data_IF_155852968681
#
_entry.id   IF_155852968681
#
_cell.length_a   1.000
_cell.length_b   1.000
_cell.length_c   1.000
_cell.angle_alpha   90.00
_cell.angle_beta   90.00
_cell.angle_gamma   90.00
#
_symmetry.space_group_name_H-M   'P 1'
#
loop_
_entity.id
_entity.type
_entity.pdbx_description
1 polymer ?
#
# COMPACT_ATOMS: atom_id res chain seq x y z
N UNK A 1 -35.33 -4.21 -22.82
CA UNK A 1 -35.09 -5.58 -22.00
C UNK A 1 -34.84 -6.91 -22.60
N UNK A 2 -33.22 -7.05 -22.62
CA UNK A 2 -33.45 -8.40 -23.31
C UNK A 2 -33.20 -9.24 -22.29
N UNK A 3 -33.69 -10.24 -21.62
CA UNK A 3 -33.47 -11.34 -20.71
C UNK A 3 -33.19 -12.52 -21.46
N UNK A 4 -32.15 -12.61 -22.26
CA UNK A 4 -31.59 -13.94 -22.93
C UNK A 4 -29.88 -14.26 -22.77
N UNK A 5 -29.98 -15.46 -21.84
CA UNK A 5 -28.61 -16.34 -22.49
C UNK A 5 -28.03 -15.95 -24.35
N UNK A 6 -27.03 -15.40 -24.38
CA UNK A 6 -26.34 -15.32 -25.42
C UNK A 6 -25.58 -16.92 -25.61
N UNK A 7 -26.65 -17.72 -25.72
CA UNK A 7 -26.51 -19.89 -26.18
C UNK A 7 -25.37 -19.31 -27.55
N UNK A 8 -24.30 -19.53 -27.26
CA UNK A 8 -23.06 -19.72 -28.46
C UNK A 8 -23.29 -18.42 -29.40
N UNK A 9 -23.00 -17.53 -29.10
CA UNK A 9 -23.03 -16.68 -30.38
C UNK A 9 -21.47 -16.95 -30.67
N UNK A 10 -21.43 -17.00 -32.15
CA UNK A 10 -20.12 -16.85 -32.47
C UNK A 10 -19.41 -15.41 -32.24
N UNK A 11 -17.70 -16.15 -31.54
CA UNK A 11 -17.12 -15.36 -31.01
C UNK A 11 -16.34 -14.65 -32.13
N UNK A 12 -16.85 -12.78 -32.37
CA UNK A 12 -16.35 -12.41 -33.24
C UNK A 12 -15.06 -12.29 -33.15
N UNK A 13 -14.02 -12.70 -33.65
CA UNK A 13 -12.64 -12.32 -33.50
C UNK A 13 -12.15 -11.70 -34.31
N UNK A 14 -12.61 -10.49 -34.81
CA UNK A 14 -12.73 -9.47 -35.42
C UNK A 14 -11.97 -8.26 -34.52
N UNK A 15 -10.84 -7.99 -34.89
CA UNK A 15 -9.94 -6.47 -34.17
C UNK A 15 -11.06 -5.23 -34.35
N UNK A 16 -11.55 -4.69 -32.76
CA UNK A 16 -12.22 -3.85 -32.50
C UNK A 16 -13.66 -3.85 -32.17
N UNK A 17 -14.01 -5.12 -32.22
CA UNK A 17 -15.56 -5.78 -31.99
C UNK A 17 -15.13 -5.96 -30.36
N UNK A 18 -16.59 -5.15 -29.96
CA UNK A 18 -16.65 -4.99 -28.59
C UNK A 18 -18.19 -5.75 -28.48
N UNK A 19 -18.33 -6.63 -27.00
CA UNK A 19 -19.31 -7.33 -26.37
C UNK A 19 -20.36 -6.45 -26.01
N UNK A 20 -20.28 -5.87 -25.49
CA UNK A 20 -21.51 -4.77 -24.84
C UNK A 20 -20.71 -2.69 -24.90
N UNK A 21 -21.93 -2.57 -25.91
CA UNK A 21 -21.05 -0.85 -26.24
C UNK A 21 -22.37 -0.24 -26.49
N UNK A 22 -22.20 0.47 -25.32
CA UNK A 22 -22.89 2.30 -25.39
C UNK A 22 -22.10 3.26 -25.97
N UNK A 23 -22.79 3.89 -27.06
CA UNK A 23 -22.21 5.02 -27.76
C UNK A 23 -23.74 6.37 -28.10
N UNK A 24 -23.52 7.11 -28.32
CA UNK A 24 -24.20 8.22 -28.24
C UNK A 24 -25.00 8.40 -27.35
N UNK A 25 -24.74 8.75 -25.85
CA UNK A 25 -25.42 8.79 -24.71
C UNK A 25 -26.37 7.81 -24.65
N UNK A 26 -26.40 6.40 -25.02
CA UNK A 26 -26.85 5.30 -25.08
C UNK A 26 -27.04 5.25 -23.25
N UNK A 27 -28.30 4.31 -22.80
CA UNK A 27 -28.26 3.75 -21.65
C UNK A 27 -28.26 2.33 -21.67
N UNK A 28 -27.69 1.11 -21.53
CA UNK A 28 -27.60 0.11 -21.84
C UNK A 28 -27.79 -0.96 -20.10
N UNK A 29 -29.41 -1.51 -19.71
CA UNK A 29 -29.38 -1.92 -18.50
C UNK A 29 -29.58 -3.95 -18.73
N UNK A 30 -28.57 -4.69 -18.26
CA UNK A 30 -28.29 -5.92 -18.10
C UNK A 30 -28.63 -6.67 -16.57
N UNK A 31 -29.42 -7.73 -16.43
CA UNK A 31 -29.64 -8.17 -15.38
C UNK A 31 -28.41 -9.05 -15.33
N UNK A 32 -28.84 -9.88 -14.12
CA UNK A 32 -27.73 -11.00 -13.62
C UNK A 32 -27.39 -11.45 -14.26
N UNK A 33 -26.14 -12.29 -14.04
CA UNK A 33 -24.82 -13.54 -14.65
C UNK A 33 -25.55 -12.97 -16.34
N UNK A 34 -24.84 -12.22 -16.74
CA UNK A 34 -24.04 -11.58 -17.88
C UNK A 34 -23.01 -12.64 -18.25
N UNK A 35 -22.42 -12.99 -19.03
CA UNK A 35 -20.89 -13.64 -19.67
C UNK A 35 -20.98 -12.98 -20.42
N UNK A 36 -20.03 -12.33 -20.57
CA UNK A 36 -19.27 -11.31 -22.58
C UNK A 36 -17.98 -11.97 -22.58
N UNK A 37 -17.72 -11.82 -23.51
CA UNK A 37 -16.13 -12.30 -23.64
C UNK A 37 -15.56 -11.96 -25.19
N UNK A 38 -14.55 -11.26 -25.35
CA UNK A 38 -14.04 -10.84 -26.36
C UNK A 38 -12.48 -11.56 -27.29
N UNK A 39 -12.21 -11.90 -28.43
CA UNK A 39 -10.81 -12.43 -28.62
C UNK A 39 -9.87 -11.77 -29.48
N UNK A 40 -10.57 -10.64 -30.23
CA UNK A 40 -9.98 -9.60 -31.45
C UNK A 40 -8.82 -8.42 -30.39
N UNK A 41 -8.10 -7.82 -30.96
CA UNK A 41 -7.30 -6.51 -30.28
C UNK A 41 -7.92 -5.35 -30.29
N UNK A 42 -7.53 -5.01 -29.37
CA UNK A 42 -8.58 -3.85 -28.90
C UNK A 42 -9.88 -4.09 -28.76
N UNK A 43 -10.91 -5.45 -28.18
CA UNK A 43 -11.97 -5.66 -28.25
C UNK A 43 -12.65 -5.47 -27.29
N UNK A 44 -12.79 -4.66 -26.70
CA UNK A 44 -13.47 -4.65 -25.05
C UNK A 44 -14.82 -5.41 -24.55
N UNK A 45 -15.00 -6.55 -23.65
CA UNK A 45 -15.97 -6.91 -22.93
C UNK A 45 -17.40 -5.72 -22.97
N UNK A 46 -16.69 -4.56 -21.97
CA UNK A 46 -17.74 -3.65 -21.62
C UNK A 46 -17.40 -2.26 -22.21
N UNK A 47 -17.77 -1.56 -22.89
CA UNK A 47 -17.53 -0.29 -23.73
C UNK A 47 -18.42 0.81 -23.63
N UNK A 48 -18.19 1.93 -22.97
CA UNK A 48 -18.56 3.09 -22.84
C UNK A 48 -17.94 4.20 -23.47
N UNK A 49 -18.30 4.01 -25.09
CA UNK A 49 -17.71 5.18 -25.93
C UNK A 49 -18.42 6.42 -26.22
N UNK A 50 -17.39 7.60 -26.21
CA UNK A 50 -17.63 8.84 -26.75
C UNK A 50 -18.45 8.80 -28.12
N UNK A 51 -19.46 9.21 -28.27
CA UNK A 51 -20.00 9.34 -30.29
C UNK A 51 -19.30 10.49 -30.13
N UNK A 52 -18.95 10.59 -31.89
CA UNK A 52 -18.75 11.34 -32.89
C UNK A 52 -19.56 12.45 -32.62
N UNK A 53 -20.66 12.95 -31.71
CA UNK A 53 -21.70 13.81 -31.79
C UNK A 53 -20.94 15.22 -31.46
N UNK A 54 -20.99 16.19 -31.58
CA UNK A 54 -20.37 17.58 -31.50
C UNK A 54 -21.35 18.30 -30.90
N UNK A 55 -22.15 18.09 -30.98
CA UNK A 55 -23.89 18.87 -30.65
C UNK A 55 -24.50 18.37 -29.55
N UNK A 56 -23.86 17.81 -28.45
CA UNK A 56 -24.60 17.72 -26.93
C UNK A 56 -23.20 16.99 -26.34
N UNK A 57 -22.67 18.11 -24.74
CA UNK A 57 -21.22 17.66 -24.48
C UNK A 57 -22.08 16.87 -23.29
N UNK A 58 -23.74 17.35 -22.85
CA UNK A 58 -23.99 17.02 -21.31
C UNK A 58 -24.02 15.46 -20.81
N UNK A 59 -24.72 14.96 -21.68
CA UNK A 59 -24.86 13.64 -21.46
C UNK A 59 -23.97 12.62 -21.45
N UNK A 60 -23.64 11.37 -21.16
CA UNK A 60 -22.62 10.19 -21.05
C UNK A 60 -23.30 9.22 -21.48
N UNK A 61 -22.35 8.03 -21.90
CA UNK A 61 -23.18 6.64 -22.44
C UNK A 61 -23.08 5.23 -20.62
N UNK A 62 -23.93 5.43 -20.59
CA UNK A 62 -24.23 4.20 -19.95
C UNK A 62 -24.52 3.17 -19.42
N UNK A 63 -23.81 2.53 -19.41
CA UNK A 63 -24.39 0.94 -18.58
C UNK A 63 -24.13 0.21 -17.25
N UNK A 64 -25.33 -0.09 -16.94
CA UNK A 64 -25.88 -1.02 -15.97
C UNK A 64 -25.69 -2.50 -16.39
N UNK A 65 -24.87 -3.33 -15.64
CA UNK A 65 -24.82 -4.51 -15.53
C UNK A 65 -25.03 -5.57 -14.24
N UNK A 66 -26.61 -6.36 -13.69
CA UNK A 66 -26.23 -7.05 -12.20
C UNK A 66 -25.30 -7.82 -12.00
N UNK A 67 -25.61 -8.72 -10.77
CA UNK A 67 -24.50 -9.41 -10.20
C UNK A 67 -24.00 -10.13 -10.93
N UNK A 68 -23.00 -10.79 -10.27
CA UNK A 68 -22.65 -12.11 -11.20
C UNK A 68 -21.76 -11.87 -12.45
N UNK A 69 -21.38 -11.08 -13.01
CA UNK A 69 -20.64 -10.89 -14.42
C UNK A 69 -19.72 -11.51 -14.86
N UNK A 70 -19.85 -12.33 -15.71
CA UNK A 70 -18.33 -12.66 -15.96
C UNK A 70 -17.76 -12.12 -17.01
N UNK A 71 -16.88 -11.34 -17.55
CA UNK A 71 -16.17 -10.80 -18.36
C UNK A 71 -14.47 -11.00 -18.60
N UNK A 72 -14.94 -11.60 -20.15
CA UNK A 72 -13.41 -11.66 -20.36
C UNK A 72 -12.73 -11.00 -21.78
N UNK A 73 -11.30 -10.96 -21.62
CA UNK A 73 -10.75 -10.84 -22.45
C UNK A 73 -9.83 -10.73 -23.32
N UNK A 74 -9.25 -11.59 -24.44
CA UNK A 74 -7.83 -11.70 -24.76
C UNK A 74 -6.57 -11.30 -26.02
N UNK A 75 -7.48 -10.40 -26.32
CA UNK A 75 -6.56 -9.78 -27.66
C UNK A 75 -5.91 -8.48 -27.05
N UNK A 76 -4.57 -7.72 -27.47
CA UNK A 76 -4.03 -7.07 -26.96
C UNK A 76 -4.73 -5.71 -27.28
N UNK A 77 -4.47 -4.97 -25.91
CA UNK A 77 -5.32 -3.62 -25.79
C UNK A 77 -6.76 -3.48 -25.56
N UNK A 78 -6.68 -5.24 -25.07
CA UNK A 78 -8.68 -5.56 -24.85
C UNK A 78 -8.64 -5.36 -23.15
N UNK A 79 -9.82 -4.36 -23.04
CA UNK A 79 -10.34 -4.43 -21.07
C UNK A 79 -11.23 -4.52 -20.92
N UNK A 80 -11.41 -5.26 -20.13
CA UNK A 80 -12.78 -6.15 -19.40
C UNK A 80 -14.03 -5.00 -19.66
N UNK A 81 -12.92 -4.14 -18.65
CA UNK A 81 -14.02 -2.59 -18.55
C UNK A 81 -13.98 -0.84 -18.98
N UNK A 82 -14.32 -0.87 -20.04
CA UNK A 82 -13.44 0.27 -21.24
C UNK A 82 -14.59 1.82 -20.62
N UNK A 83 -14.21 2.53 -20.11
CA UNK A 83 -14.66 3.76 -20.13
C UNK A 83 -13.99 5.38 -20.72
N UNK A 84 -14.88 5.40 -22.39
CA UNK A 84 -14.31 6.68 -22.76
C UNK A 84 -15.29 7.52 -23.21
N UNK A 85 -16.24 7.69 -22.49
CA UNK A 85 -17.16 9.03 -22.52
C UNK A 85 -17.62 9.51 -21.64
N UNK A 86 -17.74 11.16 -22.18
CA UNK A 86 -17.88 12.15 -21.15
C UNK A 86 -18.93 12.21 -20.34
N UNK A 87 -18.56 12.75 -18.98
CA UNK A 87 -19.45 12.36 -17.88
C UNK A 87 -20.42 11.01 -18.23
N UNK A 88 -19.95 9.66 -18.67
CA UNK A 88 -20.02 7.90 -18.41
C UNK A 88 -20.14 7.92 -17.30
N UNK A 89 -21.30 6.46 -17.03
CA UNK A 89 -21.37 5.97 -16.03
C UNK A 89 -21.29 4.45 -16.57
N UNK A 90 -20.11 3.25 -16.03
CA UNK A 90 -20.78 2.20 -16.02
C UNK A 90 -21.00 1.53 -14.60
N UNK A 91 -21.80 0.67 -14.01
CA UNK A 91 -21.81 0.19 -13.08
C UNK A 91 -22.12 -1.31 -13.55
N UNK A 92 -20.80 -1.88 -12.83
CA UNK A 92 -21.04 -3.77 -12.33
C UNK A 92 -21.57 -4.03 -10.77
N UNK A 93 -22.47 -4.47 -10.39
CA UNK A 93 -22.90 -4.90 -9.62
C UNK A 93 -22.03 -5.99 -8.99
N UNK A 94 -22.32 -6.59 -7.38
CA UNK A 94 -21.35 -6.88 -6.57
C UNK A 94 -21.19 -8.90 -7.12
N UNK A 95 -19.88 -9.42 -7.17
CA UNK A 95 -19.58 -10.92 -7.38
C UNK A 95 -18.89 -10.88 -9.27
N UNK A 96 -18.79 -9.80 -9.95
CA UNK A 96 -18.36 -9.81 -11.23
C UNK A 96 -17.02 -10.58 -11.09
N UNK A 97 -16.93 -11.20 -12.19
CA UNK A 97 -15.16 -12.03 -12.91
C UNK A 97 -14.75 -11.51 -13.68
N UNK A 98 -13.53 -10.54 -13.55
CA UNK A 98 -13.10 -9.68 -14.86
C UNK A 98 -11.30 -10.18 -15.39
N UNK A 99 -11.48 -10.62 -16.49
CA UNK A 99 -10.12 -11.49 -16.91
C UNK A 99 -9.90 -10.89 -18.23
N UNK A 100 -8.47 -10.20 -18.03
CA UNK A 100 -7.55 -9.97 -19.34
C UNK A 100 -6.41 -10.87 -19.92
N UNK A 101 -6.21 -11.53 -20.85
CA UNK A 101 -5.22 -12.42 -20.68
C UNK A 101 -3.98 -11.81 -22.04
N UNK A 102 -4.27 -10.23 -22.85
CA UNK A 102 -3.55 -9.48 -23.84
C UNK A 102 -2.72 -8.69 -23.13
N UNK A 103 -1.70 -8.18 -23.86
CA UNK A 103 -0.69 -7.21 -23.41
C UNK A 103 -2.03 -5.71 -23.33
N UNK A 104 -1.33 -4.59 -22.36
CA UNK A 104 -1.91 -3.66 -22.89
C UNK A 104 -3.22 -3.66 -22.16
N UNK A 105 -3.79 -5.14 -21.85
CA UNK A 105 -5.38 -5.24 -21.33
C UNK A 105 -5.29 -4.95 -19.99
N UNK A 106 -6.10 -3.74 -19.97
CA UNK A 106 -6.37 -3.85 -18.34
C UNK A 106 -8.18 -4.26 -17.89
N UNK A 107 -7.92 -4.75 -16.59
CA UNK A 107 -9.40 -5.27 -16.45
C UNK A 107 -10.94 -3.69 -16.10
N UNK A 108 -10.55 -2.72 -15.66
CA UNK A 108 -10.87 -1.75 -15.67
C UNK A 108 -10.36 -0.60 -15.95
N UNK A 109 -10.93 0.32 -16.76
CA UNK A 109 -9.80 1.70 -17.10
C UNK A 109 -11.07 2.97 -17.67
N UNK A 110 -10.68 3.42 -17.52
CA UNK A 110 -10.86 5.24 -17.90
C UNK A 110 -9.85 5.57 -18.72
N UNK A 111 -9.90 6.36 -19.56
CA UNK A 111 -8.64 6.96 -20.96
C UNK A 111 -9.75 7.81 -21.67
N UNK A 112 -9.18 9.01 -22.48
CA UNK A 112 -9.91 9.07 -23.43
C UNK A 112 -9.40 8.87 -24.41
N UNK A 113 -10.63 8.89 -25.50
CA UNK A 113 -10.13 7.71 -26.67
C UNK A 113 -9.78 8.86 -27.47
N UNK A 114 -8.50 9.11 -28.24
CA UNK A 114 -8.15 9.62 -29.02
C UNK A 114 -8.71 9.99 -30.45
N UNK A 115 -9.39 8.93 -30.70
CA UNK A 115 -10.05 9.11 -31.64
C UNK A 115 -11.66 10.10 -31.40
N UNK A 116 -12.15 10.64 -30.61
CA UNK A 116 -12.80 11.57 -30.00
C UNK A 116 -12.59 12.91 -30.27
N UNK A 117 -13.79 13.28 -30.83
CA UNK A 117 -13.90 15.08 -31.10
C UNK A 117 -13.80 15.60 -29.96
N UNK A 118 -13.08 16.44 -28.96
CA UNK A 118 -12.97 16.89 -28.11
C UNK A 118 -12.61 16.28 -26.77
N UNK A 119 -12.32 16.92 -25.35
CA UNK A 119 -11.99 16.24 -24.16
C UNK A 119 -13.05 15.61 -24.13
N UNK A 120 -12.52 14.07 -23.51
CA UNK A 120 -13.51 13.35 -22.44
C UNK A 120 -12.75 13.11 -21.22
N UNK A 121 -14.16 13.45 -20.60
CA UNK A 121 -13.60 13.64 -18.96
C UNK A 121 -15.07 13.32 -17.81
N UNK A 122 -14.76 13.20 -16.59
CA UNK A 122 -15.30 13.12 -16.00
C UNK A 122 -16.22 11.48 -15.88
N UNK A 123 -15.75 10.76 -16.50
CA UNK A 123 -16.20 9.36 -16.61
C UNK A 123 -16.09 8.63 -14.88
N UNK A 124 -17.21 7.99 -14.73
CA UNK A 124 -17.54 7.13 -13.44
C UNK A 124 -17.31 5.77 -13.77
N UNK A 125 -16.62 4.73 -13.29
CA UNK A 125 -17.29 3.52 -13.03
C UNK A 125 -16.92 3.00 -11.38
N UNK A 126 -17.91 2.50 -11.61
CA UNK A 126 -18.29 1.54 -10.42
C UNK A 126 -18.63 -0.07 -10.40
N UNK A 127 -17.19 -0.43 -9.52
CA UNK A 127 -17.28 -2.12 -9.61
C UNK A 127 -18.09 -2.74 -7.91
N UNK A 128 -18.95 -3.09 -7.59
CA UNK A 128 -19.35 -4.18 -6.86
C UNK A 128 -18.85 -5.01 -5.93
N UNK A 129 -19.40 -4.93 -4.57
CA UNK A 129 -18.39 -5.76 -3.77
C UNK A 129 -18.12 -7.36 -4.30
N UNK A 130 -16.82 -7.76 -3.69
CA UNK A 130 -16.66 -8.98 -3.65
C UNK A 130 -16.37 -9.44 -5.26
N UNK A 131 -16.02 -8.68 -6.29
CA UNK A 131 -15.72 -8.93 -7.47
C UNK A 131 -14.58 -8.91 -7.81
N UNK A 132 -13.84 -9.79 -8.48
CA UNK A 132 -12.35 -10.07 -9.12
C UNK A 132 -12.16 -9.63 -10.62
N UNK A 133 -10.93 -9.33 -10.58
CA UNK A 133 -10.10 -8.88 -11.91
C UNK A 133 -8.92 -9.12 -11.63
N UNK A 134 -8.48 -10.32 -12.91
CA UNK A 134 -7.53 -10.93 -13.07
C UNK A 134 -6.67 -10.24 -14.45
N UNK A 135 -5.57 -10.08 -14.76
CA UNK A 135 -4.40 -9.75 -15.89
C UNK A 135 -3.60 -10.40 -15.43
N UNK A 136 -2.97 -10.99 -16.64
CA UNK A 136 -1.77 -12.07 -17.26
C UNK A 136 -0.67 -11.52 -17.95
N UNK A 137 -1.28 -10.61 -18.98
CA UNK A 137 -0.03 -9.70 -20.12
C UNK A 137 0.29 -8.63 -19.45
N UNK A 138 1.43 -7.89 -20.18
CA UNK A 138 2.58 -7.24 -19.75
C UNK A 138 1.94 -5.76 -19.86
N UNK A 139 2.29 -4.92 -18.87
CA UNK A 139 1.74 -3.40 -19.07
C UNK A 139 0.14 -3.56 -18.82
N UNK A 140 -0.75 -4.53 -18.30
CA UNK A 140 -1.77 -4.94 -18.06
C UNK A 140 -2.49 -4.62 -16.30
N UNK A 141 -2.61 -3.22 -16.00
CA UNK A 141 -3.35 -2.64 -14.84
C UNK A 141 -4.64 -3.46 -14.52
N UNK A 142 -4.76 -3.77 -13.03
CA UNK A 142 -5.93 -4.10 -12.59
C UNK A 142 -6.85 -3.22 -12.74
N UNK A 143 -6.74 -1.85 -12.63
CA UNK A 143 -7.15 -0.71 -12.78
C UNK A 143 -6.54 0.33 -12.89
N UNK A 144 -7.30 1.02 -13.94
CA UNK A 144 -6.60 2.21 -14.53
C UNK A 144 -7.20 3.54 -15.23
N UNK A 145 -7.00 4.49 -14.17
CA UNK A 145 -7.93 5.85 -14.35
C UNK A 145 -6.53 6.83 -14.76
N UNK A 146 -7.07 7.40 -16.18
CA UNK A 146 -6.52 8.08 -17.30
C UNK A 146 -6.96 9.06 -17.76
N UNK A 147 -8.53 8.86 -17.43
CA UNK A 147 -9.57 10.12 -17.49
C UNK A 147 -9.60 11.73 -16.51
N UNK A 148 -9.34 12.93 -17.28
CA UNK A 148 -9.51 13.71 -16.38
C UNK A 148 -11.07 14.15 -15.90
N UNK A 149 -10.85 13.96 -14.52
CA UNK A 149 -11.62 13.90 -13.14
C UNK A 149 -12.39 12.57 -13.54
N UNK A 150 -12.03 12.10 -13.94
CA UNK A 150 -13.11 10.56 -13.64
C UNK A 150 -12.69 10.05 -12.80
N UNK A 151 -13.66 9.09 -11.95
CA UNK A 151 -13.33 8.23 -10.51
C UNK A 151 -14.06 7.05 -10.96
N UNK A 152 -12.78 5.66 -10.73
CA UNK A 152 -12.80 4.33 -10.41
C UNK A 152 -13.46 4.10 -9.17
N UNK A 153 -14.91 3.69 -8.86
CA UNK A 153 -14.90 3.11 -7.39
C UNK A 153 -14.74 1.36 -7.23
N UNK A 154 -13.92 1.49 -6.25
CA UNK A 154 -14.41 -0.67 -5.70
C UNK A 154 -14.97 -0.46 -4.96
N UNK A 155 -16.16 -1.13 -4.66
CA UNK A 155 -16.36 -1.50 -3.00
C UNK A 155 -16.00 -2.60 -2.49
N UNK A 156 -16.25 -2.96 -1.18
CA UNK A 156 -15.42 -3.99 -0.14
C UNK A 156 -15.33 -5.19 -0.45
N UNK A 157 -14.22 -6.01 -0.32
CA UNK A 157 -13.74 -7.19 -1.12
C UNK A 157 -13.44 -7.24 -2.21
N UNK A 158 -13.08 -5.99 -3.17
CA UNK A 158 -12.85 -6.71 -4.40
C UNK A 158 -11.64 -7.27 -4.47
N UNK A 159 -11.29 -8.51 -5.11
CA UNK A 159 -9.63 -8.55 -5.18
C UNK A 159 -9.04 -8.36 -6.77
N UNK A 160 -7.69 -8.12 -6.67
CA UNK A 160 -6.98 -7.80 -7.79
C UNK A 160 -5.68 -8.98 -7.89
N UNK A 161 -5.26 -9.17 -9.16
CA UNK A 161 -4.57 -10.37 -9.21
C UNK A 161 -3.91 -9.60 -10.90
N UNK A 162 -2.53 -9.16 -10.63
CA UNK A 162 -2.12 -8.88 -11.69
C UNK A 162 -0.23 -9.68 -12.05
N UNK A 163 -0.40 -10.49 -13.08
CA UNK A 163 1.00 -11.05 -13.64
C UNK A 163 2.01 -10.89 -14.15
N UNK A 164 1.47 -10.19 -14.89
CA UNK A 164 2.36 -9.31 -16.10
C UNK A 164 3.23 -8.16 -15.90
N UNK A 165 4.53 -8.33 -16.43
CA UNK A 165 5.57 -7.07 -16.25
C UNK A 165 5.06 -6.08 -16.26
N UNK A 166 5.49 -4.71 -15.22
CA UNK A 166 4.75 -3.54 -15.49
C UNK A 166 3.33 -3.25 -14.94
N UNK A 167 2.70 -4.04 -14.37
CA UNK A 167 1.56 -4.51 -14.80
C UNK A 167 0.52 -4.11 -13.16
N UNK A 168 0.65 -2.69 -12.49
CA UNK A 168 0.02 -2.38 -11.64
C UNK A 168 -1.39 -2.55 -11.30
N UNK A 169 -1.54 -3.36 -9.79
CA UNK A 169 -2.71 -3.62 -9.58
C UNK A 169 -3.37 -2.14 -9.35
N UNK A 170 -3.01 -1.00 -9.05
CA UNK A 170 -4.16 -0.18 -8.96
C UNK A 170 -3.24 1.07 -9.93
N UNK A 171 -3.18 1.74 -10.77
CA UNK A 171 -2.46 3.03 -11.50
C UNK A 171 -3.59 4.24 -11.80
N UNK A 172 -3.16 5.56 -11.09
CA UNK A 172 -3.71 6.73 -11.08
C UNK A 172 -3.03 7.71 -12.43
N UNK A 173 -3.15 8.32 -13.16
CA UNK A 173 -3.05 9.06 -13.79
C UNK A 173 -3.91 10.18 -13.71
N UNK A 174 -4.92 10.51 -13.86
CA UNK A 174 -5.46 11.83 -14.32
C UNK A 174 -7.04 11.56 -13.88
N UNK A 175 -7.15 10.73 -13.06
CA UNK A 175 -9.05 10.48 -12.25
C UNK A 175 -8.20 9.72 -10.94
N UNK A 176 -9.25 9.59 -10.13
CA UNK A 176 -8.78 9.10 -8.78
C UNK A 176 -9.87 7.72 -8.91
N UNK A 177 -9.09 6.39 -7.79
CA UNK A 177 -9.26 5.65 -7.71
C UNK A 177 -9.35 5.28 -6.15
N UNK A 178 -11.17 4.91 -5.51
CA UNK A 178 -11.79 4.61 -4.61
C UNK A 178 -11.56 3.91 -4.33
N UNK A 179 -11.15 2.63 -3.29
CA UNK A 179 -11.31 1.40 -2.93
C UNK A 179 -12.08 1.45 -1.58
N UNK A 180 -13.02 0.78 -1.77
CA UNK A 180 -13.83 0.06 -0.35
C UNK A 180 -12.74 -0.64 0.66
N UNK A 181 -13.35 -1.15 1.29
CA UNK A 181 -13.28 -1.81 2.61
C UNK A 181 -12.42 -3.38 2.33
N UNK A 182 -11.68 -3.68 2.71
CA UNK A 182 -11.10 -5.12 2.24
C UNK A 182 -10.45 -5.49 0.96
N UNK A 183 -9.90 -4.33 0.27
CA UNK A 183 -9.62 -4.81 -1.06
C UNK A 183 -8.11 -5.70 -1.07
N UNK A 184 -8.33 -6.35 -1.73
CA UNK A 184 -7.11 -7.42 -2.10
C UNK A 184 -6.09 -7.17 -3.03
N UNK A 185 -4.89 -7.00 -2.97
CA UNK A 185 -4.27 -6.45 -4.49
C UNK A 185 -3.05 -8.02 -4.25
N UNK A 186 -2.71 -8.70 -5.38
CA UNK A 186 -1.50 -9.28 -5.52
C UNK A 186 -0.68 -8.92 -7.19
N UNK A 187 0.26 -9.02 -6.47
CA UNK A 187 1.43 -8.39 -7.92
C UNK A 187 2.34 -9.14 -8.51
N UNK A 188 2.74 -9.88 -8.85
CA UNK A 188 3.43 -10.95 -9.73
C UNK A 188 4.93 -10.17 -10.77
N UNK A 189 4.26 -9.52 -11.52
CA UNK A 189 5.27 -8.94 -12.71
C UNK A 189 6.36 -7.89 -12.14
N UNK A 190 7.30 -8.60 -12.79
CA UNK A 190 8.74 -7.60 -13.16
C UNK A 190 8.61 -5.83 -13.28
N UNK A 191 8.57 -5.34 -12.12
CA UNK A 191 8.83 -3.22 -12.50
C UNK A 191 7.13 -3.23 -12.03
N UNK A 192 6.07 -3.91 -11.67
CA UNK A 192 4.78 -3.85 -11.34
C UNK A 192 4.65 -3.81 -9.32
N UNK A 193 3.76 -2.55 -9.65
CA UNK A 193 3.51 -2.16 -8.06
C UNK A 193 1.78 -2.38 -7.68
N UNK A 194 1.33 -2.31 -6.39
CA UNK A 194 0.36 -2.34 -5.93
C UNK A 194 -0.84 -1.20 -5.86
N UNK A 195 -0.34 -0.21 -5.00
CA UNK A 195 -0.69 1.09 -5.97
C UNK A 195 -0.05 1.99 -6.40
N UNK A 196 -0.18 2.61 -7.34
CA UNK A 196 0.76 3.73 -8.33
C UNK A 196 0.11 4.94 -8.61
N UNK A 197 0.62 5.80 -8.28
CA UNK A 197 0.23 7.60 -8.95
C UNK A 197 0.87 7.78 -9.51
N UNK A 198 1.56 8.27 -10.95
CA UNK A 198 2.19 8.67 -11.32
C UNK A 198 2.03 10.15 -12.38
N UNK A 199 1.24 11.01 -11.81
CA UNK A 199 0.95 12.44 -12.38
C UNK A 199 -0.03 12.76 -10.83
N UNK A 200 0.55 14.70 -10.80
CA UNK A 200 0.17 15.50 -10.15
C UNK A 200 -1.59 15.29 -9.65
N UNK A 201 -2.27 15.15 -11.03
CA UNK A 201 -4.05 15.23 -10.87
C UNK A 201 -4.35 13.38 -10.74
N UNK A 202 -3.35 12.70 -10.37
CA UNK A 202 -3.78 11.35 -9.99
C UNK A 202 -4.12 11.32 -8.32
N UNK A 203 -5.02 10.56 -8.06
CA UNK A 203 -4.85 10.08 -6.85
C UNK A 203 -5.77 8.53 -6.67
N UNK A 204 -4.88 7.81 -5.22
CA UNK A 204 -5.54 6.50 -4.60
C UNK A 204 -6.21 6.68 -3.41
N UNK A 205 -7.42 6.59 -2.94
CA UNK A 205 -7.99 6.86 -1.92
C UNK A 205 -8.50 5.15 -1.29
N UNK A 206 -7.95 4.91 -0.21
CA UNK A 206 -7.81 3.56 0.76
C UNK A 206 -8.98 4.01 1.58
N UNK A 207 -10.53 3.69 1.17
CA UNK A 207 -11.74 4.15 2.50
C UNK A 207 -11.73 3.44 3.65
N UNK A 208 -11.41 2.38 3.97
CA UNK A 208 -11.10 0.88 4.63
C UNK A 208 -9.74 0.50 4.53
N UNK A 209 -9.33 -0.62 5.07
CA UNK A 209 -8.32 -1.83 5.07
C UNK A 209 -8.24 -2.66 3.99
N UNK A 210 -7.08 -2.66 3.24
CA UNK A 210 -6.40 -3.44 2.80
C UNK A 210 -5.24 -4.48 2.67
N UNK A 211 -5.23 -5.40 1.63
CA UNK A 211 -4.28 -6.20 2.02
C UNK A 211 -3.79 -5.88 0.58
N UNK A 212 -1.71 -5.38 0.22
CA UNK A 212 -1.07 -5.25 -1.39
C UNK A 212 -0.17 -6.28 -0.55
N UNK A 213 -0.11 -6.99 -1.62
CA UNK A 213 1.41 -8.22 -1.42
C UNK A 213 1.74 -7.81 -2.93
N UNK A 214 2.92 -7.50 -2.69
CA UNK A 214 3.88 -7.33 -3.80
C UNK A 214 4.95 -8.02 -3.62
N UNK A 215 5.33 -9.11 -3.95
CA UNK A 215 6.36 -9.98 -4.53
C UNK A 215 7.18 -9.74 -5.40
N UNK A 216 7.46 -8.61 -5.77
CA UNK A 216 8.44 -8.32 -7.12
C UNK A 216 9.45 -7.37 -6.61
N UNK A 217 10.82 -7.88 -6.44
CA UNK A 217 11.50 -7.23 -5.64
C UNK A 217 12.18 -5.44 -6.62
N UNK A 218 11.59 -5.22 -7.74
CA UNK A 218 11.76 -4.69 -8.33
C UNK A 218 11.03 -3.42 -8.38
N UNK A 219 9.99 -3.79 -8.36
CA UNK A 219 8.45 -2.65 -7.61
C UNK A 219 8.04 -2.41 -6.13
N UNK A 220 7.14 -1.85 -5.83
CA UNK A 220 6.34 -1.09 -4.73
C UNK A 220 5.25 -1.63 -3.96
N UNK A 221 4.71 -2.25 -3.10
CA UNK A 221 3.71 -1.96 -2.45
C UNK A 221 2.99 -0.54 -3.06
N UNK A 222 3.33 0.49 -2.56
CA UNK A 222 2.46 1.65 -2.65
C UNK A 222 3.76 2.81 -3.01
N UNK A 223 3.82 3.07 -4.58
CA UNK A 223 4.58 4.22 -5.16
C UNK A 223 3.76 5.61 -5.83
N UNK A 224 4.01 6.56 -5.12
CA UNK A 224 3.47 8.10 -5.47
C UNK A 224 4.56 8.90 -6.13
N UNK A 225 4.92 9.10 -7.32
CA UNK A 225 5.45 9.95 -8.21
C UNK A 225 4.39 11.22 -8.68
N UNK A 226 4.42 12.37 -7.69
CA UNK A 226 3.85 13.73 -7.98
C UNK A 226 2.13 13.52 -7.66
N UNK A 227 2.01 12.76 -7.63
CA UNK A 227 -0.01 12.19 -6.94
C UNK A 227 0.10 12.02 -5.32
N UNK A 228 -1.00 11.59 -4.82
CA UNK A 228 -1.31 11.44 -3.77
C UNK A 228 -2.05 9.84 -3.34
N UNK A 229 -1.36 9.43 -2.64
CA UNK A 229 -2.49 8.02 -2.11
C UNK A 229 -2.18 7.92 -0.38
N UNK A 230 -3.76 8.11 -0.01
CA UNK A 230 -4.44 8.14 1.17
C UNK A 230 -4.88 7.08 1.75
N UNK A 231 -5.13 6.99 2.54
CA UNK A 231 -5.71 5.49 3.37
C UNK A 231 -6.13 5.70 4.89
N UNK A 232 -7.28 5.24 4.68
CA UNK A 232 -8.04 4.76 7.00
C UNK A 232 -8.43 3.71 7.12
N UNK A 233 -7.30 3.14 7.34
CA UNK A 233 -8.02 1.26 8.01
C UNK A 233 -9.46 1.33 8.82
N UNK A 234 -9.89 3.01 9.14
CA UNK A 234 -10.91 2.56 10.37
C UNK A 234 -11.18 1.63 11.59
N UNK A 235 -12.43 0.65 10.49
CA UNK A 235 -12.23 -0.76 11.87
C UNK A 235 -11.51 -1.58 11.29
N UNK A 236 -11.21 -1.83 10.23
CA UNK A 236 -10.71 -2.84 9.77
C UNK A 236 -9.06 -2.60 9.76
N UNK A 237 -8.33 -3.67 8.95
CA UNK A 237 -6.95 -3.86 8.50
C UNK A 237 -6.08 -3.10 7.67
N UNK A 238 -4.97 -2.62 7.48
CA UNK A 238 -4.06 -2.61 6.19
C UNK A 238 -3.17 -3.55 6.87
N UNK A 239 -2.83 -4.85 5.61
CA UNK A 239 -2.02 -6.08 5.45
C UNK A 239 -0.91 -5.28 4.12
N UNK A 240 -0.05 -4.66 4.34
CA UNK A 240 1.22 -4.44 3.25
C UNK A 240 2.31 -5.55 3.34
N UNK A 241 2.51 -6.12 2.40
CA UNK A 241 3.70 -6.24 1.98
C UNK A 241 4.88 -5.99 0.77
N UNK A 242 5.65 -5.23 0.78
CA UNK A 242 6.57 -4.63 -0.09
C UNK A 242 6.86 -2.90 0.16
N UNK A 243 7.72 -2.55 -0.43
CA UNK A 243 8.58 -1.44 -0.11
C UNK A 243 7.61 -0.39 -0.42
N UNK A 244 7.67 0.77 0.14
CA UNK A 244 7.06 2.20 -0.17
C UNK A 244 7.88 2.86 -0.69
N UNK A 245 7.36 4.12 -1.59
CA UNK A 245 8.33 4.89 -2.32
C UNK A 245 7.55 6.42 -2.77
N UNK A 246 7.70 7.35 -2.29
CA UNK A 246 7.45 9.30 -3.03
C UNK A 246 8.28 9.25 -3.13
N UNK A 247 8.09 10.06 -4.64
CA UNK A 247 9.11 10.93 -5.42
C UNK A 247 8.52 12.14 -6.03
N UNK A 248 9.16 13.14 -6.77
CA UNK A 248 8.71 14.44 -7.47
C UNK A 248 7.42 15.10 -6.50
N UNK A 249 7.89 15.31 -5.45
CA UNK A 249 6.19 15.66 -4.75
C UNK A 249 5.38 14.71 -4.77
N UNK A 250 5.06 13.38 -4.73
CA UNK A 250 4.02 12.71 -4.68
C UNK A 250 4.10 12.73 -3.04
N UNK A 251 2.49 11.74 -2.36
CA UNK A 251 2.82 11.73 -0.68
C UNK A 251 1.51 10.25 -0.88
N UNK A 252 2.27 9.59 -0.10
CA UNK A 252 1.54 8.84 0.74
C UNK A 252 1.49 9.24 2.66
N UNK A 253 -0.10 8.78 2.71
CA UNK A 253 -0.42 8.82 3.65
C UNK A 253 -1.69 8.51 4.76
N UNK A 254 -1.03 7.18 5.37
CA UNK A 254 -1.61 5.94 5.70
C UNK A 254 -2.26 6.04 7.46
N UNK A 255 -3.30 5.74 7.61
CA UNK A 255 -3.28 6.30 8.79
C UNK A 255 -3.74 4.20 9.12
N UNK A 256 -2.96 3.52 10.10
CA UNK A 256 -2.59 2.00 10.11
C UNK A 256 -3.53 1.99 11.66
N UNK A 257 -4.32 1.21 11.80
CA UNK A 257 -4.97 1.10 13.45
C UNK A 257 -5.65 -0.20 13.00
N UNK A 258 -5.93 -0.55 14.25
CA UNK A 258 -6.53 -2.35 14.17
C UNK A 258 -5.70 -3.56 14.13
N UNK A 259 -4.68 -3.23 15.07
CA UNK A 259 -3.44 -4.16 14.27
C UNK A 259 -3.24 -4.45 12.60
N UNK A 260 -3.26 -3.11 12.23
CA UNK A 260 -2.61 -3.12 10.51
C UNK A 260 -1.24 -3.57 10.86
N UNK A 261 -0.51 -4.23 9.85
CA UNK A 261 0.81 -4.55 9.59
C UNK A 261 1.54 -4.42 8.56
N UNK A 262 2.45 -3.37 8.30
CA UNK A 262 3.08 -2.89 6.87
C UNK A 262 4.83 -3.61 7.19
N UNK A 263 4.70 -4.47 6.32
CA UNK A 263 6.58 -5.26 6.12
C UNK A 263 6.71 -4.73 4.65
N UNK A 264 7.92 -4.18 4.89
CA UNK A 264 8.31 -3.17 4.21
C UNK A 264 9.78 -1.95 4.60
N UNK A 265 10.49 -1.36 3.56
CA UNK A 265 11.30 -0.55 3.98
C UNK A 265 10.39 0.64 2.93
N UNK A 266 10.92 1.99 3.75
CA UNK A 266 10.34 3.34 3.27
C UNK A 266 11.58 4.23 2.37
N UNK A 267 11.02 4.95 1.20
CA UNK A 267 12.49 5.68 0.67
C UNK A 267 11.70 7.07 -0.03
N UNK A 268 12.70 7.97 -0.10
CA UNK A 268 11.70 9.17 -0.07
C UNK A 268 12.80 10.04 -1.08
N UNK A 269 12.29 10.77 -2.50
CA UNK A 269 13.43 11.30 -2.70
C UNK A 269 12.37 12.87 -3.64
N UNK A 270 13.20 14.03 -3.64
CA UNK A 270 12.53 15.05 -5.05
C UNK A 270 11.31 15.30 -4.47
N UNK A 271 11.28 15.64 -2.77
CA UNK A 271 10.34 16.60 -1.88
C UNK A 271 9.13 14.88 -2.13
N UNK A 272 9.37 14.33 -1.72
CA UNK A 272 8.19 12.96 -1.96
C UNK A 272 8.06 13.24 -0.55
N UNK A 273 6.98 12.82 -0.13
CA UNK A 273 6.38 12.46 1.68
C UNK A 273 5.91 11.37 1.91
N UNK A 274 6.04 11.01 2.96
CA UNK A 274 5.43 9.18 3.64
C UNK A 274 5.15 9.93 4.99
N UNK A 275 3.76 9.64 5.55
CA UNK A 275 3.32 9.79 6.80
C UNK A 275 2.55 8.32 7.37
N UNK A 276 3.05 7.50 7.83
CA UNK A 276 2.87 6.55 8.44
C UNK A 276 2.12 6.91 10.08
N UNK A 277 0.94 6.83 10.44
CA UNK A 277 0.20 6.54 11.64
C UNK A 277 0.03 5.68 11.99
N UNK A 278 0.79 5.05 12.92
CA UNK A 278 0.82 3.81 13.56
C UNK A 278 -0.44 3.69 15.10
N UNK A 279 -1.29 2.66 15.20
CA UNK A 279 -2.21 2.75 15.86
C UNK A 279 -2.80 1.60 16.31
N UNK A 280 -3.09 1.42 17.87
CA UNK A 280 -3.95 0.42 17.78
C UNK A 280 -3.07 -1.01 18.15
N UNK A 281 -2.23 -0.96 18.56
CA UNK A 281 -1.01 -2.37 18.40
C UNK A 281 -0.91 -2.93 16.57
N UNK A 282 -0.26 -1.43 16.39
CA UNK A 282 -0.19 -1.63 14.46
C UNK A 282 1.33 -2.08 14.62
N UNK A 283 1.92 -2.37 13.64
CA UNK A 283 3.46 -2.84 13.34
C UNK A 283 3.76 -2.38 12.10
N UNK A 284 4.72 -2.15 12.18
CA UNK A 284 5.93 -1.64 11.01
C UNK A 284 7.08 -2.63 11.07
N UNK A 285 7.44 -3.40 10.34
CA UNK A 285 8.58 -4.14 10.42
C UNK A 285 9.31 -4.19 9.11
N UNK A 286 10.19 -3.26 9.67
CA UNK A 286 11.43 -2.67 8.98
C UNK A 286 12.42 -3.52 7.97
N UNK A 287 12.26 -3.72 6.83
CA UNK A 287 13.11 -5.09 6.28
C UNK A 287 14.54 -4.30 5.63
N UNK A 288 14.98 -2.94 5.70
CA UNK A 288 15.91 -2.27 5.38
C UNK A 288 15.80 -0.70 5.44
N UNK A 289 16.79 -0.15 5.54
CA UNK A 289 16.92 1.45 6.21
C UNK A 289 16.26 2.09 5.68
N UNK A 290 15.01 2.93 6.16
CA UNK A 290 13.91 3.65 5.80
C UNK A 290 14.02 4.60 6.41
N UNK A 291 12.84 5.98 5.44
CA UNK A 291 13.24 7.40 5.28
C UNK A 291 11.31 7.36 5.98
N UNK A 292 11.43 8.60 6.89
CA UNK A 292 9.80 8.90 6.75
C UNK A 292 9.81 10.21 6.83
N UNK A 293 8.52 10.96 6.59
CA UNK A 293 8.68 12.77 6.63
C UNK A 293 7.70 12.61 7.94
N UNK A 294 6.60 11.96 8.55
CA UNK A 294 6.22 11.45 9.71
C UNK A 294 5.84 10.79 10.16
N UNK A 295 6.19 10.28 11.35
CA UNK A 295 5.73 8.96 12.16
C UNK A 295 4.92 8.91 13.22
N UNK A 296 3.28 8.54 13.34
CA UNK A 296 3.05 8.64 14.79
C UNK A 296 2.94 7.62 14.87
N UNK A 297 3.04 7.22 16.65
CA UNK A 297 3.05 5.75 17.02
C UNK A 297 2.62 5.81 18.41
N UNK A 298 1.82 5.20 18.85
CA UNK A 298 0.66 5.06 19.59
C UNK A 298 -0.11 3.73 20.16
N UNK A 299 -0.85 3.92 21.52
CA UNK A 299 -1.09 2.69 21.58
C UNK A 299 -0.94 1.20 21.43
N UNK A 300 0.77 1.34 21.97
CA UNK A 300 1.36 -0.39 21.67
C UNK A 300 1.34 -0.29 20.74
N UNK A 301 1.65 0.18 19.30
CA UNK A 301 2.27 -0.24 18.11
C UNK A 301 3.73 0.04 18.21
N UNK A 302 3.92 -0.87 17.18
CA UNK A 302 5.85 -1.18 17.07
C UNK A 302 6.16 -0.63 15.94
N UNK A 303 7.39 -0.16 15.85
CA UNK A 303 8.22 -0.04 14.68
C UNK A 303 9.66 -1.25 15.30
N UNK A 304 9.95 -2.18 14.41
CA UNK A 304 10.85 -3.20 14.29
C UNK A 304 11.51 -2.79 13.44
N UNK A 305 12.94 -2.19 13.78
CA UNK A 305 13.80 -1.72 13.27
C UNK A 305 14.47 -2.59 11.92
N UNK A 306 14.19 -3.66 12.52
CA UNK A 306 15.11 -4.87 11.52
C UNK A 306 14.10 -6.04 12.00
N UNK A 307 13.24 -6.52 10.94
CA UNK A 307 12.65 -7.83 10.58
C UNK A 307 14.15 -8.95 10.70
N UNK A 308 13.50 -10.00 11.21
CA UNK A 308 14.15 -11.06 10.30
C UNK A 308 15.66 -11.33 10.70
N UNK A 309 15.42 -10.77 12.12
CA UNK A 309 17.32 -10.87 12.23
C UNK A 309 18.62 -10.13 11.49
N UNK A 310 17.76 -9.14 10.75
CA UNK A 310 19.25 -8.74 10.33
C UNK A 310 19.50 -7.29 11.79
N UNK A 311 20.19 -6.71 11.00
CA UNK A 311 21.04 -5.52 11.87
C UNK A 311 21.57 -4.08 10.74
N UNK A 312 22.19 -3.59 11.64
CA UNK A 312 22.50 -2.13 11.33
C UNK A 312 21.51 -1.38 10.47
N UNK A 313 20.07 -1.43 10.79
CA UNK A 313 18.95 -0.58 9.84
C UNK A 313 19.18 0.74 10.76
N UNK A 314 18.59 1.78 9.65
CA UNK A 314 18.58 2.96 10.12
C UNK A 314 17.20 3.56 9.75
N UNK A 315 16.65 3.79 10.66
CA UNK A 315 15.11 4.49 10.16
C UNK A 315 15.30 6.06 10.67
N UNK A 316 14.67 6.52 9.63
CA UNK A 316 14.95 8.29 9.49
C UNK A 316 13.81 8.84 9.71
N UNK A 317 13.25 9.45 10.48
CA UNK A 317 12.20 10.15 10.79
C UNK A 317 11.96 11.48 10.93
N UNK A 318 11.07 12.63 9.73
CA UNK A 318 11.62 13.89 10.14
C UNK A 318 10.69 14.62 11.28
N UNK A 319 9.46 13.65 11.44
CA UNK A 319 8.70 14.45 12.51
C UNK A 319 7.60 13.21 13.35
N UNK A 320 8.58 13.07 14.62
CA UNK A 320 8.07 11.67 15.44
C UNK A 320 6.76 12.29 16.34
N UNK A 321 5.98 11.77 16.93
CA UNK A 321 4.83 12.13 17.09
C UNK A 321 3.87 10.65 18.13
N UNK A 322 2.90 10.97 19.00
CA UNK A 322 2.00 10.23 19.87
C UNK A 322 3.39 9.58 21.09
N UNK A 323 2.57 9.31 21.68
CA UNK A 323 2.96 8.34 22.94
C UNK A 323 2.51 6.75 23.28
N UNK A 324 3.24 6.33 24.06
CA UNK A 324 3.37 4.78 23.90
C UNK A 324 3.77 3.74 22.78
N UNK A 325 4.33 4.38 21.99
CA UNK A 325 4.54 3.64 20.99
C UNK A 325 5.87 2.78 21.37
N UNK A 326 6.63 1.61 20.65
CA UNK A 326 7.39 0.87 21.00
C UNK A 326 8.41 1.12 19.68
N UNK A 327 9.62 0.84 20.05
CA UNK A 327 10.87 0.72 18.82
C UNK A 327 11.70 -0.08 19.31
N UNK A 328 12.12 -1.60 18.12
CA UNK A 328 12.77 -2.38 18.64
C UNK A 328 13.63 -2.83 17.46
N UNK A 329 14.62 -2.95 18.87
CA UNK A 329 16.46 -2.73 17.72
C UNK A 329 16.58 -4.34 17.94
N UNK A 330 18.10 -4.25 17.03
CA UNK A 330 18.37 -5.26 16.95
C UNK A 330 20.29 -4.46 17.30
N UNK A 331 20.66 -5.14 17.85
CA UNK A 331 21.90 -4.72 19.04
C UNK A 331 22.89 -6.01 18.57
N UNK A 332 24.40 -5.70 18.56
CA UNK A 332 25.41 -6.49 19.26
C UNK A 332 26.20 -5.05 20.31
N UNK A 333 26.12 -6.20 21.90
CA UNK A 333 26.83 -4.87 22.74
C UNK A 333 28.17 -5.03 22.32
N UNK A 334 28.79 -6.32 21.89
CA UNK A 334 30.12 -6.53 22.08
C UNK A 334 31.23 -5.27 21.21
N UNK A 335 30.33 -4.57 19.90
CA UNK A 335 30.34 -4.04 18.80
C UNK A 335 29.74 -2.74 18.52
N UNK A 336 30.34 -1.19 19.22
CA UNK A 336 30.05 0.08 18.62
C UNK A 336 29.28 0.49 17.25
N UNK A 337 29.58 -0.39 16.19
CA UNK A 337 29.74 -0.47 14.98
C UNK A 337 27.96 -1.35 14.33
N UNK A 338 27.91 -2.00 15.25
CA UNK A 338 26.83 -2.89 14.94
C UNK A 338 25.39 -2.59 15.57
N UNK A 339 24.52 -2.18 15.04
CA UNK A 339 23.38 -2.14 15.96
C UNK A 339 22.31 -1.28 15.04
N UNK A 340 21.07 -1.49 15.21
CA UNK A 340 19.90 0.12 14.87
C UNK A 340 19.76 0.79 15.44
N UNK A 341 19.38 1.66 14.52
CA UNK A 341 20.02 3.46 14.93
C UNK A 341 18.12 4.02 14.49
N UNK A 342 17.67 4.63 15.41
CA UNK A 342 16.53 5.84 15.27
C UNK A 342 17.18 6.87 15.18
N UNK A 343 16.82 8.03 13.93
CA UNK A 343 17.36 9.02 13.99
C UNK A 343 16.07 10.19 13.82
N UNK A 344 15.71 10.75 14.68
CA UNK A 344 14.70 11.57 14.98
C UNK A 344 15.30 13.18 14.23
N UNK A 345 14.60 13.99 13.51
CA UNK A 345 14.87 15.35 13.34
C UNK A 345 14.16 16.33 14.35
N UNK A 346 12.96 15.94 14.70
CA UNK A 346 11.55 16.73 15.09
C UNK A 346 10.56 15.84 16.36
N UNK A 347 10.35 15.53 17.26
CA UNK A 347 9.54 15.36 18.21
C UNK A 347 8.82 15.93 18.89
N UNK A 348 7.51 15.32 19.22
CA UNK A 348 6.21 15.91 20.03
C UNK A 348 6.75 16.39 21.11
N UNK A 349 7.05 17.15 21.61
CA UNK A 349 6.97 17.72 22.96
C UNK A 349 6.71 16.64 24.41
N UNK A 350 7.37 16.50 25.17
CA UNK A 350 6.74 15.39 26.50
C UNK A 350 5.80 14.01 26.14
N UNK A 351 6.30 13.79 24.75
CA UNK A 351 6.17 11.96 24.14
C UNK A 351 6.98 11.35 24.66
N UNK A 352 6.36 10.67 25.33
CA UNK A 352 6.97 9.17 25.91
C UNK A 352 7.10 7.91 24.95
N UNK A 353 7.73 7.27 24.43
CA UNK A 353 8.29 6.30 23.79
C UNK A 353 9.09 4.96 24.78
N UNK A 354 8.86 3.91 24.49
CA UNK A 354 9.11 2.76 24.82
C UNK A 354 10.32 1.71 23.92
N UNK A 355 11.46 1.34 24.35
CA UNK A 355 12.14 0.68 23.90
C UNK A 355 12.43 -0.90 24.20
N UNK A 356 12.50 -1.54 23.78
CA UNK A 356 12.75 -3.43 23.07
C UNK A 356 14.03 -3.28 22.59
N UNK A 357 14.89 -4.48 23.02
CA UNK A 357 16.08 -4.45 22.72
C UNK A 357 16.43 -6.05 22.39
N UNK A 358 16.52 -6.54 21.64
CA UNK A 358 17.38 -8.21 21.04
C UNK A 358 18.82 -8.30 20.56
N UNK A 359 19.50 -8.35 21.85
CA UNK A 359 20.60 -8.25 21.64
C UNK A 359 21.28 -9.80 21.17
N UNK A 360 22.02 -9.72 20.06
CA UNK A 360 22.53 -11.12 19.10
C UNK A 360 23.95 -11.40 19.75
N UNK A 361 24.28 -10.31 20.71
CA UNK A 361 26.29 -10.63 20.90
C UNK A 361 25.81 -11.89 21.77
N UNK A 362 24.82 -12.26 22.33
CA UNK A 362 24.56 -13.19 23.45
C UNK A 362 24.33 -14.58 22.93
N UNK A 363 24.44 -14.86 21.67
CA UNK A 363 24.45 -16.25 20.86
C UNK A 363 25.74 -16.63 20.60
N UNK A 364 26.86 -15.44 20.24
CA UNK A 364 27.91 -15.82 20.30
C UNK A 364 29.13 -15.68 21.36
N UNK A 365 28.94 -15.03 22.58
CA UNK A 365 29.90 -14.85 23.52
C UNK A 365 29.58 -14.15 24.91
N UNK A 366 30.85 -14.13 26.15
CA UNK A 366 30.91 -13.35 26.90
C UNK A 366 30.98 -11.96 26.42
N UNK A 367 30.23 -10.59 26.86
CA UNK A 367 30.43 -9.80 27.03
C UNK A 367 30.55 -9.18 28.43
N UNK A 368 31.99 -8.71 28.17
CA UNK A 368 32.89 -7.84 29.45
C UNK A 368 33.20 -6.55 29.41
N UNK A 369 32.46 -5.75 30.46
CA UNK A 369 32.75 -4.28 30.53
C UNK A 369 31.63 -3.78 30.68
N UNK A 370 31.43 -2.24 31.07
CA UNK A 370 30.68 -1.18 30.70
C UNK A 370 30.79 -0.46 29.54
N UNK A 371 29.40 -0.91 28.33
CA UNK A 371 29.58 -0.19 27.42
C UNK A 371 28.17 0.59 27.36
N UNK A 372 28.18 1.41 26.55
CA UNK A 372 27.33 2.16 26.22
C UNK A 372 26.86 2.25 24.66
N UNK A 373 26.10 1.41 23.91
CA UNK A 373 25.58 1.51 23.00
C UNK A 373 24.42 2.94 22.52
N UNK A 374 25.03 3.45 21.83
CA UNK A 374 24.15 4.83 20.90
C UNK A 374 22.96 3.82 20.27
N UNK A 375 21.50 3.98 20.33
CA UNK A 375 20.56 3.67 19.46
C UNK A 375 19.86 4.46 19.38
N UNK A 376 19.46 5.79 19.66
CA UNK A 376 18.26 6.78 19.16
C UNK A 376 19.39 8.21 19.25
N UNK A 377 19.24 9.16 17.84
CA UNK A 377 19.58 10.95 18.25
C UNK A 377 17.92 11.58 18.03
N UNK A 378 17.44 12.27 18.53
CA UNK A 378 16.32 12.83 19.01
C UNK A 378 17.10 14.55 19.25
N UNK A 379 17.14 14.98 17.79
CA UNK A 379 17.53 15.85 17.20
C UNK A 379 16.83 17.20 18.07
N UNK A 380 15.91 17.29 18.31
CA UNK A 380 14.79 18.12 18.92
C UNK A 380 15.07 18.08 20.58
N UNK A 381 15.38 17.12 20.78
CA UNK A 381 15.53 16.60 22.50
C UNK A 381 14.28 16.79 22.94
N UNK A 382 13.26 16.68 22.87
CA UNK A 382 11.66 16.90 22.90
C UNK A 382 10.71 15.88 23.52
N UNK A 383 11.22 14.28 23.08
CA UNK A 383 10.71 12.89 23.11
C UNK A 383 11.78 12.04 24.88
N UNK A 384 10.93 11.16 24.98
CA UNK A 384 11.86 10.29 25.88
C UNK A 384 11.53 9.19 25.76
N UNK A 385 12.47 8.48 25.73
CA UNK A 385 12.66 6.88 25.50
C UNK A 385 13.09 6.08 26.46
N UNK A 386 12.20 5.09 27.16
CA UNK A 386 12.25 4.30 28.48
C UNK A 386 12.55 2.81 28.16
N UNK A 387 13.56 1.89 28.83
CA UNK A 387 13.14 0.39 28.60
C UNK A 387 12.28 -0.11 29.09
N UNK A 388 11.83 -1.13 27.68
CA UNK A 388 10.58 -2.11 28.55
C UNK A 388 10.95 -3.34 28.47
N UNK A 389 10.24 -4.60 29.52
CA UNK A 389 10.58 -5.47 28.94
C UNK A 389 9.71 -6.54 27.90
N UNK A 390 10.65 -7.16 27.43
CA UNK A 390 10.04 -7.44 26.29
C UNK A 390 10.06 -8.94 26.34
N UNK A 391 8.91 -9.30 26.31
CA UNK A 391 8.55 -11.22 26.14
C UNK A 391 9.28 -11.89 25.04
N UNK A 392 10.24 -12.16 24.89
CA UNK A 392 11.36 -13.33 23.94
C UNK A 392 10.46 -14.31 23.22
N UNK A 393 9.12 -15.24 23.96
CA UNK A 393 8.72 -16.40 23.72
C UNK A 393 10.09 -17.43 23.98
N UNK A 394 11.23 -16.84 24.94
CA UNK A 394 12.13 -18.23 25.20
C UNK A 394 12.28 -18.29 26.72
N UNK A 395 12.89 -18.73 27.40
CA UNK A 395 13.25 -18.45 28.92
C UNK A 395 13.30 -17.58 29.35
N UNK A 396 14.20 -15.96 28.59
CA UNK A 396 14.40 -15.09 29.18
C UNK A 396 13.64 -14.11 29.04
N UNK A 397 13.07 -13.02 29.74
CA UNK A 397 12.56 -11.75 29.07
C UNK A 397 13.39 -10.61 29.67
N UNK A 398 13.64 -9.75 28.14
CA UNK A 398 14.92 -9.03 28.58
C UNK A 398 13.87 -7.53 28.51
N UNK A 399 15.03 -6.78 29.91
CA UNK A 399 14.61 -5.08 30.03
C UNK A 399 15.63 -4.46 29.81
N UNK A 400 15.76 -3.83 28.68
CA UNK A 400 17.05 -2.30 28.73
C UNK A 400 16.97 -1.53 29.64
N UNK A 401 17.67 -0.78 29.65
CA UNK A 401 17.64 0.38 30.58
C UNK A 401 18.72 1.33 29.23
N UNK A 402 17.62 2.37 28.77
CA UNK A 402 18.17 3.82 28.14
C UNK A 402 18.35 4.45 28.79
N UNK A 403 19.47 5.12 28.80
CA UNK A 403 19.86 6.52 29.32
C UNK A 403 20.07 7.87 28.35
N UNK A 404 19.89 8.94 28.84
CA UNK A 404 20.07 10.35 27.57
C UNK A 404 20.92 10.23 27.95
N UNK A 405 21.74 10.62 26.98
CA UNK A 405 23.41 11.15 27.25
C UNK A 405 23.89 12.46 28.02
N UNK A 406 23.23 13.23 28.85
CA UNK A 406 23.53 14.45 29.02
C UNK A 406 23.47 13.32 30.71
N UNK A 407 22.79 12.52 31.18
CA UNK A 407 23.38 12.09 32.28
C UNK A 407 24.90 11.01 32.13
N UNK A 408 24.85 10.89 30.82
CA UNK A 408 26.66 9.81 30.86
C UNK A 408 27.72 11.04 30.61
N UNK A 409 27.33 12.47 30.47
CA UNK A 409 28.66 13.40 29.80
C UNK A 409 28.73 13.21 28.11
N UNK A 410 27.84 12.98 27.60
CA UNK A 410 26.91 12.74 26.28
C UNK A 410 26.37 14.04 25.72
N UNK A 411 25.63 14.06 24.44
CA UNK A 411 24.78 15.19 23.99
C UNK A 411 23.40 14.71 24.26
N UNK A 412 23.01 15.76 24.86
CA UNK A 412 21.23 15.53 25.37
C UNK A 412 20.02 15.25 24.39
N UNK A 413 20.91 15.29 23.18
CA UNK A 413 20.07 14.83 21.62
C UNK A 413 20.23 12.93 21.61
N UNK A 414 21.22 12.58 22.87
CA UNK A 414 21.58 10.86 21.89
C UNK A 414 20.94 10.24 23.35
N UNK A 415 20.78 9.15 22.73
CA UNK A 415 20.09 7.79 23.78
C UNK A 415 20.95 6.46 23.55
N UNK A 416 21.41 6.38 25.34
CA UNK A 416 22.00 5.17 25.15
C UNK A 416 21.33 3.69 25.58
N UNK A 417 21.95 2.67 25.18
CA UNK A 417 21.01 1.35 25.75
C UNK A 417 22.58 1.23 27.22
N UNK A 418 22.57 1.07 28.16
CA UNK A 418 23.78 1.35 29.25
C UNK A 418 23.81 0.16 30.24
N UNK A 419 22.75 -0.97 30.03
CA UNK A 419 22.29 -2.32 30.45
C UNK A 419 21.20 -3.14 30.15
N UNK A 420 21.28 -3.98 30.65
CA UNK A 420 20.04 -5.05 30.19
C UNK A 420 20.37 -6.41 31.21
N UNK A 421 19.18 -6.25 31.65
CA UNK A 421 18.70 -7.19 32.18
C UNK A 421 18.15 -8.36 31.66
N UNK A 422 18.25 -9.61 32.45
CA UNK A 422 17.45 -10.77 32.18
C UNK A 422 16.38 -11.18 33.25
N UNK A 423 15.41 -12.29 32.84
CA UNK A 423 14.58 -12.56 33.97
C UNK A 423 14.15 -13.86 33.21
N UNK A 424 14.66 -14.71 33.90
CA UNK A 424 13.92 -15.85 34.04
C UNK A 424 12.30 -15.91 33.94
N UNK A 425 11.61 -16.60 32.97
CA UNK A 425 10.41 -16.06 32.58
C UNK A 425 9.66 -17.33 33.52
N UNK A 426 8.81 -17.25 34.61
CA UNK A 426 7.99 -17.74 35.26
C UNK A 426 8.68 -17.90 36.66
N UNK A 427 9.91 -17.04 36.72
CA UNK A 427 10.76 -17.45 37.89
C UNK A 427 10.70 -15.48 38.47
N UNK A 428 10.43 -15.59 39.48
CA UNK A 428 11.24 -14.48 40.33
C UNK A 428 12.06 -13.78 40.54
N UNK A 429 13.32 -14.47 40.62
CA UNK A 429 14.85 -14.06 40.21
C UNK A 429 15.12 -13.75 39.46
N UNK A 430 15.59 -12.25 39.47
CA UNK A 430 16.21 -11.42 38.66
C UNK A 430 17.74 -11.55 38.41
N UNK A 431 18.35 -12.26 37.36
CA UNK A 431 19.87 -12.85 37.15
C UNK A 431 20.15 -11.24 36.50
N UNK A 432 20.92 -10.69 37.39
CA UNK A 432 21.43 -9.36 37.03
C UNK A 432 23.13 -9.28 36.25
N UNK A 433 22.90 -9.88 34.91
CA UNK A 433 24.14 -9.93 33.90
C UNK A 433 23.89 -8.13 33.75
N UNK A 434 24.79 -7.61 34.70
CA UNK A 434 25.39 -6.41 34.64
C UNK A 434 26.00 -6.79 33.47
N UNK A 435 26.43 -5.35 32.64
CA UNK A 435 27.53 -5.02 31.91
C UNK A 435 29.31 -5.54 33.09
N UNK A 436 28.83 -6.31 34.08
CA UNK A 436 30.05 -5.65 34.93
C UNK A 436 30.10 -7.00 35.20
N UNK A 437 31.98 -7.54 35.28
CA UNK A 437 32.50 -8.11 35.09
C UNK A 437 32.94 -9.37 34.40
#
# INVERSE_FOLDING_TARGET
LYNGELEDSNVDTSDGAHAVRANFHATINIGDGLTAGTLGESSHAVYAAQGRSTTNPTGGSKINIGKGAVLSTAGDGSHTVMMASNNGKIVIEEGAEMTTLGDGSHGVAAYADTSAKGSVANGAVEIGAGSTIATAGGGSHGVFANMTGSVLSLDDNVGITTEGDASHGLLAQRGVIEAGDGLNISVEGSGSHGAYVNAATGSIEFLGGATIDNNDNDGYAIYADKGTITGTAGNSTFNITGNMYADNSGSIDLDMDNNSVFTGSTALANSGTINLNLKNNSYWHVTSSSEVSSLHVSGGSMVNLSHEAGMNTVVTVDDLSGSGGVFKFNTELDSEANGDKLVINSSETGSTHYVHVNDLSLINGEVSGEKKLHLITDNSSNASFVGEYMDTGGLWDVLPTVERGDTLGESANEWYLTKIEKKENGNTETINDGFAS
#
